data_IF_728945724957
#
_entry.id   IF_728945724957
#
_cell.length_a   1.000
_cell.length_b   1.000
_cell.length_c   1.000
_cell.angle_alpha   90.00
_cell.angle_beta   90.00
_cell.angle_gamma   90.00
#
_symmetry.space_group_name_H-M   'P 1'
#
loop_
_entity.id
_entity.type
_entity.pdbx_description
1 polymer ?
#
# COMPACT_ATOMS: atom_id res chain seq x y z
N UNK A 1 28.24 -1.89 -22.46
CA UNK A 1 28.61 -2.59 -21.71
C UNK A 1 30.45 -2.66 -21.09
N UNK A 2 30.74 -1.65 -20.05
CA UNK A 2 32.08 -1.40 -19.65
C UNK A 2 32.00 -1.87 -18.38
N UNK A 3 32.46 -3.76 -18.54
CA UNK A 3 32.76 -4.26 -17.26
C UNK A 3 33.58 -3.65 -16.58
N UNK A 4 34.00 -2.78 -15.61
CA UNK A 4 34.90 -1.96 -14.84
C UNK A 4 34.50 -2.17 -13.12
N UNK A 5 35.46 -3.07 -12.37
CA UNK A 5 35.34 -2.58 -11.01
C UNK A 5 35.43 -1.22 -10.95
N UNK A 6 35.94 -0.63 -11.34
CA UNK A 6 36.37 1.07 -11.36
C UNK A 6 34.95 1.38 -11.25
N UNK A 7 34.11 1.69 -12.59
CA UNK A 7 32.75 2.16 -12.19
C UNK A 7 32.17 1.61 -11.61
N UNK A 8 32.32 0.21 -11.31
CA UNK A 8 31.48 -0.22 -9.88
C UNK A 8 31.23 0.28 -9.08
N UNK A 9 32.97 0.62 -8.34
CA UNK A 9 32.72 1.24 -7.27
C UNK A 9 32.54 2.40 -6.98
N UNK A 10 32.42 3.10 -8.36
CA UNK A 10 32.48 4.91 -8.38
C UNK A 10 30.54 5.09 -8.33
N UNK A 11 29.39 4.06 -8.90
CA UNK A 11 28.84 3.82 -8.43
C UNK A 11 28.33 3.74 -7.48
N UNK A 12 28.75 2.60 -6.85
CA UNK A 12 28.20 2.74 -5.69
C UNK A 12 28.75 3.49 -4.23
N UNK A 13 29.68 4.35 -4.88
CA UNK A 13 30.19 5.53 -3.93
C UNK A 13 29.31 6.48 -3.98
N UNK A 14 29.09 6.78 -5.09
CA UNK A 14 27.49 7.96 -5.58
C UNK A 14 26.43 7.64 -5.14
N UNK A 15 26.27 6.82 -5.06
CA UNK A 15 24.68 6.15 -4.67
C UNK A 15 24.78 6.26 -2.86
N UNK A 16 26.16 5.29 -2.50
CA UNK A 16 26.32 5.72 -0.71
C UNK A 16 26.67 7.58 -0.14
N UNK A 17 27.18 8.18 -1.09
CA UNK A 17 26.92 9.73 -0.70
C UNK A 17 25.64 10.13 -1.39
N UNK A 18 24.33 9.48 -1.49
CA UNK A 18 23.31 10.17 -1.51
C UNK A 18 22.39 9.47 -0.36
N UNK A 19 22.64 7.69 -0.16
CA UNK A 19 22.14 6.81 0.89
C UNK A 19 23.11 6.14 1.45
N UNK A 20 23.20 6.98 2.44
CA UNK A 20 23.84 6.50 4.04
C UNK A 20 22.93 6.52 5.47
N UNK A 21 23.49 5.59 5.95
CA UNK A 21 22.84 6.01 7.44
C UNK A 21 24.49 5.88 8.32
N UNK A 22 24.30 6.51 9.58
CA UNK A 22 24.60 6.63 10.65
C UNK A 22 24.61 5.88 11.62
N UNK A 23 25.95 4.85 11.83
CA UNK A 23 26.02 4.00 12.89
C UNK A 23 26.26 4.43 14.22
N UNK A 24 26.00 3.32 15.23
CA UNK A 24 26.19 3.90 17.07
C UNK A 24 27.19 4.57 17.16
N UNK A 25 28.49 4.85 16.41
CA UNK A 25 29.38 5.91 16.64
C UNK A 25 29.12 7.28 16.17
N UNK A 26 28.19 7.12 14.94
CA UNK A 26 28.00 8.39 14.31
C UNK A 26 29.05 8.08 12.52
N UNK A 27 29.34 6.92 12.44
CA UNK A 27 30.57 7.15 11.43
C UNK A 27 28.85 6.65 9.72
N UNK A 28 29.44 7.17 9.06
CA UNK A 28 28.85 6.93 7.64
C UNK A 28 28.66 5.96 6.85
N UNK A 29 27.81 4.91 6.88
CA UNK A 29 27.77 3.80 6.38
C UNK A 29 27.41 3.90 4.62
N UNK A 30 27.76 3.86 3.83
CA UNK A 30 26.89 3.86 2.35
C UNK A 30 26.09 2.70 2.62
N UNK A 31 24.67 3.16 1.37
CA UNK A 31 23.68 2.17 1.56
C UNK A 31 24.02 0.57 -0.01
N UNK A 32 25.33 1.53 -0.65
CA UNK A 32 25.90 0.69 -1.91
C UNK A 32 27.04 0.25 -2.17
N UNK A 33 27.24 -1.22 -1.73
CA UNK A 33 28.56 -1.99 -2.35
C UNK A 33 28.67 -2.59 -3.01
N UNK A 34 30.08 -1.94 -4.34
CA UNK A 34 29.88 -2.52 -5.30
C UNK A 34 30.88 -4.32 -4.96
N UNK A 35 30.25 -5.03 -5.14
CA UNK A 35 30.35 -6.73 -5.06
C UNK A 35 31.41 -7.32 -6.22
N UNK A 36 31.05 -6.93 -7.56
CA UNK A 36 32.17 -6.90 -8.32
C UNK A 36 32.05 -6.26 -9.56
N UNK A 37 32.39 -6.15 -10.71
CA UNK A 37 32.49 -5.33 -12.04
C UNK A 37 31.28 -5.16 -12.78
N UNK A 38 29.68 -5.75 -12.00
CA UNK A 38 29.10 -5.99 -12.80
C UNK A 38 27.97 -5.77 -12.04
N UNK A 39 27.97 -6.33 -10.49
CA UNK A 39 27.16 -6.38 -9.18
C UNK A 39 27.12 -5.33 -8.50
N UNK A 40 26.62 -4.12 -7.98
CA UNK A 40 26.22 -3.22 -7.05
C UNK A 40 25.25 -3.65 -6.36
N UNK A 41 25.34 -3.80 -4.88
CA UNK A 41 24.40 -4.66 -4.07
C UNK A 41 23.63 -3.13 -3.58
N UNK A 42 22.41 -3.37 -3.42
CA UNK A 42 21.73 -1.99 -2.71
C UNK A 42 20.95 -2.30 -1.41
N UNK A 43 21.47 -1.43 -0.18
CA UNK A 43 20.63 -2.11 1.17
C UNK A 43 19.01 -0.62 0.89
N UNK A 44 18.14 -1.22 0.82
CA UNK A 44 16.84 0.08 1.11
C UNK A 44 17.39 1.14 2.50
N UNK A 45 17.47 1.95 2.43
CA UNK A 45 16.83 3.06 3.41
C UNK A 45 15.42 2.35 4.18
N UNK A 46 15.59 2.46 5.62
CA UNK A 46 14.04 2.43 5.84
C UNK A 46 12.99 3.01 5.54
N UNK A 47 12.73 4.03 5.47
CA UNK A 47 11.93 5.06 4.46
C UNK A 47 11.14 4.50 3.37
N UNK A 48 12.11 4.06 2.43
CA UNK A 48 11.90 3.08 1.54
C UNK A 48 11.15 1.91 1.18
N UNK A 49 11.19 1.34 2.90
CA UNK A 49 11.01 -0.17 2.97
C UNK A 49 9.90 -0.53 2.24
N UNK A 50 8.76 -0.01 2.25
CA UNK A 50 7.82 -0.10 1.57
C UNK A 50 7.24 0.32 0.19
N UNK A 51 8.06 0.80 -0.48
CA UNK A 51 7.89 1.60 -2.14
C UNK A 51 9.97 1.38 -2.17
N UNK A 52 10.23 0.00 -2.86
CA UNK A 52 11.37 -0.27 -3.30
C UNK A 52 11.51 0.27 -4.50
N UNK A 53 10.33 0.14 -5.64
CA UNK A 53 10.39 0.83 -6.73
C UNK A 53 10.84 2.20 -7.01
N UNK A 54 10.23 3.23 -6.27
CA UNK A 54 10.62 4.19 -6.06
C UNK A 54 12.34 4.78 -5.33
N UNK A 55 12.93 3.74 -4.42
CA UNK A 55 14.29 4.18 -4.57
C UNK A 55 14.85 3.65 -5.24
N UNK A 56 14.22 2.27 -6.15
CA UNK A 56 15.24 2.16 -8.20
C UNK A 56 15.30 3.32 -8.69
N UNK A 57 13.64 4.23 -8.60
CA UNK A 57 13.67 5.17 -9.72
C UNK A 57 14.63 6.40 -9.46
N UNK A 58 14.46 6.55 -7.99
CA UNK A 58 15.32 7.83 -7.53
C UNK A 58 17.05 7.14 -8.02
N UNK A 59 17.27 5.81 -7.43
CA UNK A 59 18.65 5.79 -7.68
C UNK A 59 19.60 5.71 -8.98
N UNK A 60 18.23 5.62 -9.89
CA UNK A 60 18.28 5.91 -11.61
C UNK A 60 18.55 7.48 -11.70
N UNK A 61 18.24 8.32 -11.20
CA UNK A 61 18.18 9.69 -11.26
C UNK A 61 19.49 9.88 -10.87
N UNK A 62 19.94 9.44 -10.14
CA UNK A 62 21.49 10.24 -9.31
C UNK A 62 22.62 10.16 -10.75
N UNK A 63 22.98 11.51 -10.71
CA UNK A 63 24.08 11.85 -11.17
C UNK A 63 25.15 11.18 -11.01
N UNK A 64 26.31 10.65 -11.80
CA UNK A 64 27.05 9.76 -11.68
C UNK A 64 28.19 10.98 -11.78
N UNK A 65 28.71 11.52 -12.96
CA UNK A 65 29.20 12.72 -13.01
C UNK A 65 28.51 14.35 -13.09
N UNK A 66 28.14 14.67 -12.19
CA UNK A 66 28.02 15.84 -12.05
C UNK A 66 28.84 17.24 -11.04
N UNK A 67 29.48 18.27 -11.61
CA UNK A 67 29.51 19.61 -11.08
C UNK A 67 28.70 20.29 -10.62
N UNK A 68 29.26 21.14 -9.54
CA UNK A 68 28.23 22.04 -8.72
C UNK A 68 27.33 22.96 -9.74
N UNK A 69 28.23 23.72 -10.96
CA UNK A 69 27.58 24.29 -11.77
C UNK A 69 26.69 23.39 -12.65
N UNK A 70 27.08 22.28 -13.12
CA UNK A 70 25.42 21.61 -13.54
C UNK A 70 24.63 20.98 -12.86
N UNK A 71 25.14 20.98 -11.50
CA UNK A 71 23.71 20.82 -10.66
C UNK A 71 22.89 21.50 -10.79
N UNK A 72 23.20 22.89 -10.52
CA UNK A 72 22.67 24.10 -10.14
C UNK A 72 21.67 24.43 -11.81
N UNK A 73 22.02 24.21 -12.64
CA UNK A 73 21.50 24.31 -14.07
C UNK A 73 20.28 23.43 -13.98
N UNK A 74 20.97 22.20 -13.50
CA UNK A 74 19.60 21.04 -13.45
C UNK A 74 18.61 21.39 -12.42
N UNK A 75 18.75 21.81 -11.47
CA UNK A 75 17.84 22.11 -10.08
C UNK A 75 17.25 23.48 -10.88
N UNK A 76 17.54 24.54 -11.63
CA UNK A 76 16.60 25.21 -11.97
C UNK A 76 15.86 25.05 -13.18
N UNK A 77 16.18 23.60 -14.41
CA UNK A 77 15.23 23.29 -15.02
C UNK A 77 14.23 22.65 -14.59
N UNK A 78 14.06 22.03 -13.66
CA UNK A 78 13.86 21.52 -12.67
C UNK A 78 12.58 21.92 -11.85
N UNK A 79 12.55 23.20 -11.81
CA UNK A 79 12.32 24.25 -10.53
C UNK A 79 10.72 24.86 -11.82
N UNK A 80 11.40 24.89 -13.16
CA UNK A 80 10.50 24.94 -14.36
C UNK A 80 9.34 23.77 -14.68
N UNK A 81 10.46 22.25 -14.57
CA UNK A 81 9.60 21.42 -15.33
C UNK A 81 8.48 20.99 -13.80
N UNK A 82 8.56 21.07 -12.86
CA UNK A 82 7.90 20.31 -12.04
C UNK A 82 6.36 21.31 -11.90
N UNK A 83 6.54 22.43 -12.31
CA UNK A 83 5.19 23.28 -12.48
C UNK A 83 4.39 22.89 -13.66
N UNK A 84 4.94 21.44 -14.40
CA UNK A 84 4.24 21.44 -15.78
C UNK A 84 3.40 20.11 -15.57
N UNK A 85 2.00 19.36 -15.27
CA UNK A 85 1.68 18.40 -14.60
C UNK A 85 2.57 17.26 -15.44
N UNK A 86 2.30 17.63 -16.62
CA UNK A 86 2.94 15.98 -17.63
C UNK A 86 4.34 15.62 -17.01
N UNK A 87 5.51 16.83 -16.73
CA UNK A 87 6.77 16.62 -16.00
C UNK A 87 6.99 16.16 -14.75
N UNK A 88 5.66 17.13 -13.68
CA UNK A 88 5.96 17.13 -12.12
C UNK A 88 6.29 15.65 -11.53
N UNK A 89 5.57 14.54 -12.08
CA UNK A 89 6.13 13.14 -11.64
C UNK A 89 7.85 13.15 -11.55
N UNK A 90 8.16 12.97 -13.03
CA UNK A 90 9.82 12.98 -13.60
C UNK A 90 10.67 14.10 -12.34
N UNK A 91 10.10 15.10 -12.59
CA UNK A 91 11.00 15.88 -12.16
C UNK A 91 10.89 16.22 -10.30
N UNK A 92 9.85 15.70 -10.08
CA UNK A 92 9.61 15.05 -8.71
C UNK A 92 11.05 14.32 -8.20
N UNK A 93 10.67 12.76 -8.43
CA UNK A 93 11.82 11.81 -8.91
C UNK A 93 13.13 12.48 -8.59
N UNK A 94 13.54 13.67 -10.04
CA UNK A 94 14.76 13.77 -10.57
C UNK A 94 15.19 14.72 -9.25
N UNK A 95 14.35 15.95 -8.57
CA UNK A 95 14.32 16.32 -7.59
C UNK A 95 14.68 15.77 -6.15
N UNK A 96 14.29 14.56 -5.45
CA UNK A 96 14.87 13.61 -4.99
C UNK A 96 15.81 12.93 -4.67
N UNK A 97 16.49 12.59 -5.85
CA UNK A 97 17.68 11.87 -6.15
C UNK A 97 18.87 13.40 -6.05
N UNK A 98 18.48 14.20 -5.93
CA UNK A 98 19.69 15.53 -5.89
C UNK A 98 19.30 15.58 -4.33
N UNK A 99 19.06 15.12 -3.64
CA UNK A 99 18.48 15.29 -1.80
C UNK A 99 17.85 16.78 -1.35
N UNK A 100 18.45 17.01 -0.35
CA UNK A 100 17.77 18.02 0.76
C UNK A 100 18.22 19.12 -0.13
N UNK A 101 19.26 19.10 -0.90
CA UNK A 101 19.26 20.85 -1.33
C UNK A 101 18.10 21.67 -1.85
N UNK A 102 17.35 19.94 -3.21
CA UNK A 102 16.23 20.49 -3.45
C UNK A 102 14.91 20.98 -3.24
N UNK A 103 14.52 20.42 -1.68
CA UNK A 103 13.51 21.14 -0.22
C UNK A 103 12.53 22.14 -1.11
N UNK A 104 14.08 23.68 -1.44
CA UNK A 104 12.95 24.67 -1.22
C UNK A 104 12.13 24.72 -2.71
N UNK A 105 12.51 24.12 -3.87
CA UNK A 105 11.92 23.67 -4.86
C UNK A 105 10.65 22.98 -4.72
N UNK A 106 10.99 22.14 -3.98
CA UNK A 106 9.56 21.48 -4.13
C UNK A 106 8.37 22.16 -3.10
N UNK A 107 9.20 22.53 -2.07
CA UNK A 107 8.01 23.04 -1.08
C UNK A 107 7.60 24.60 -1.99
N UNK A 108 8.02 25.21 -3.03
CA UNK A 108 7.65 25.96 -4.00
C UNK A 108 6.28 25.50 -4.70
N UNK A 109 7.10 24.47 -5.19
CA UNK A 109 5.83 23.49 -6.43
C UNK A 109 4.45 23.13 -5.01
N UNK A 110 4.38 23.18 -4.04
CA UNK A 110 3.02 23.17 -2.95
C UNK A 110 2.04 24.18 -3.46
N UNK A 111 2.90 25.60 -2.88
CA UNK A 111 1.76 26.52 -3.72
C UNK A 111 1.19 26.51 -5.41
N UNK A 112 0.82 25.40 -5.93
CA UNK A 112 0.41 25.45 -7.16
C UNK A 112 -0.76 25.33 -7.17
N UNK A 113 -1.57 25.39 -7.99
CA UNK A 113 -3.22 25.72 -7.97
C UNK A 113 -3.47 23.58 -8.36
N UNK A 114 -2.77 23.29 -8.64
CA UNK A 114 -2.55 21.46 -9.40
C UNK A 114 -2.63 21.03 -8.51
N UNK A 115 -3.32 19.87 -8.14
CA UNK A 115 -3.60 18.81 -6.98
C UNK A 115 -1.89 17.91 -7.76
N UNK A 116 -2.33 17.68 -8.68
CA UNK A 116 -1.24 16.53 -9.33
C UNK A 116 0.49 17.23 -8.98
N UNK A 117 0.46 18.25 -9.67
CA UNK A 117 1.93 19.24 -9.26
C UNK A 117 1.82 19.11 -7.49
N UNK A 118 1.28 19.52 -6.84
CA UNK A 118 1.34 19.37 -4.90
C UNK A 118 2.08 18.15 -4.92
N UNK A 119 0.99 17.43 -5.05
CA UNK A 119 1.01 15.59 -4.96
C UNK A 119 2.10 14.76 -5.03
N UNK A 120 3.19 15.12 -6.36
CA UNK A 120 4.17 14.51 -6.94
C UNK A 120 5.36 15.32 -5.72
N UNK A 121 5.29 16.68 -5.86
CA UNK A 121 6.12 17.74 -4.86
C UNK A 121 6.11 17.25 -2.97
N UNK A 122 5.03 16.92 -2.63
CA UNK A 122 4.58 16.13 -1.04
C UNK A 122 5.12 15.01 -1.13
N UNK A 123 5.16 13.88 -2.30
CA UNK A 123 5.29 13.01 -1.85
C UNK A 123 7.08 13.07 -2.29
N UNK A 124 7.75 13.69 -3.18
CA UNK A 124 9.32 13.57 -2.79
C UNK A 124 9.52 14.20 -1.26
N UNK A 125 8.82 15.26 -0.91
CA UNK A 125 9.06 15.89 0.43
C UNK A 125 9.33 14.87 1.55
N UNK A 126 8.30 13.60 1.06
CA UNK A 126 8.30 13.06 2.39
C UNK A 126 9.15 11.92 2.52
N UNK A 127 9.80 11.65 1.18
CA UNK A 127 10.82 10.57 1.22
C UNK A 127 12.26 11.65 1.33
N UNK A 128 12.11 12.22 1.22
CA UNK A 128 13.23 13.54 1.83
C UNK A 128 13.23 13.83 3.33
N UNK A 129 12.18 13.37 4.22
CA UNK A 129 12.25 13.60 5.59
C UNK A 129 11.33 14.63 5.88
N UNK A 130 11.08 15.51 5.29
CA UNK A 130 10.40 17.00 5.29
C UNK A 130 8.88 16.83 4.81
N UNK A 131 8.19 16.99 6.22
CA UNK A 131 6.73 17.09 6.66
C UNK A 131 5.62 17.91 6.23
N UNK A 132 6.24 19.32 5.36
CA UNK A 132 5.51 20.23 4.88
C UNK A 132 4.58 20.26 3.56
N UNK A 133 4.21 18.73 2.96
CA UNK A 133 3.43 18.04 2.11
C UNK A 133 2.82 17.26 2.82
N UNK A 134 2.49 17.14 4.20
CA UNK A 134 1.58 16.28 4.86
C UNK A 134 0.12 16.25 3.92
N UNK A 135 -0.37 18.26 4.37
CA UNK A 135 -1.68 18.20 4.06
C UNK A 135 -2.03 17.97 2.60
N UNK A 136 -1.09 18.05 1.96
CA UNK A 136 -1.01 18.00 0.08
C UNK A 136 -1.53 16.59 0.08
N UNK A 137 -0.77 15.68 0.52
CA UNK A 137 -0.63 14.26 0.73
C UNK A 137 -2.35 13.42 1.15
N UNK A 138 -2.77 14.03 2.04
CA UNK A 138 -4.00 13.89 2.68
C UNK A 138 -5.63 14.10 1.98
N UNK A 139 -5.11 15.31 1.08
CA UNK A 139 -6.32 15.54 -0.02
C UNK A 139 -5.84 15.15 -0.96
N UNK A 140 -5.04 14.50 -0.97
CA UNK A 140 -4.71 13.97 -2.42
C UNK A 140 -5.29 12.64 -2.11
N UNK A 141 -4.80 11.87 -0.91
CA UNK A 141 -5.99 10.69 -0.67
C UNK A 141 -7.05 10.82 -0.66
N UNK A 142 -7.82 11.84 -0.04
CA UNK A 142 -9.03 11.94 -0.34
C UNK A 142 -9.91 12.16 -1.45
N UNK A 143 -9.31 12.83 -2.53
CA UNK A 143 -10.08 13.68 -3.34
C UNK A 143 -9.65 12.67 -4.76
N UNK A 144 -8.60 12.37 -4.68
CA UNK A 144 -8.71 11.35 -6.47
C UNK A 144 -7.80 9.99 -6.19
N UNK A 145 -8.72 8.95 -6.72
CA UNK A 145 -8.38 7.59 -6.05
C UNK A 145 -6.87 7.17 -6.73
N UNK A 146 -6.86 7.78 -7.36
CA UNK A 146 -5.40 7.38 -8.69
C UNK A 146 -3.85 7.92 -7.43
N UNK A 147 -4.46 8.77 -7.10
CA UNK A 147 -3.41 9.52 -6.24
C UNK A 147 -3.11 8.32 -4.71
N UNK A 148 -4.13 8.11 -4.14
CA UNK A 148 -4.50 7.48 -2.90
C UNK A 148 -3.49 6.71 -2.61
N UNK A 149 -3.25 5.45 -2.87
CA UNK A 149 -1.93 4.33 -2.90
C UNK A 149 -0.33 5.06 -2.33
N UNK A 150 -0.50 6.00 -3.14
CA UNK A 150 1.06 6.62 -3.59
C UNK A 150 1.22 7.61 -2.03
N UNK A 151 0.01 8.57 -1.75
CA UNK A 151 0.21 9.76 -0.93
C UNK A 151 0.17 8.81 0.59
N UNK A 152 -0.55 8.03 0.76
CA UNK A 152 -0.17 6.64 1.80
C UNK A 152 0.56 6.21 2.30
N UNK A 153 1.09 5.80 1.09
CA UNK A 153 2.58 5.15 1.55
C UNK A 153 3.64 6.08 1.31
N UNK A 154 3.88 7.57 1.24
CA UNK A 154 4.09 8.56 1.63
C UNK A 154 3.87 9.56 3.09
N UNK A 155 3.04 9.17 3.23
CA UNK A 155 2.64 9.32 4.89
C UNK A 155 3.51 8.63 5.81
N UNK A 156 3.06 7.21 5.53
CA UNK A 156 3.39 6.09 6.50
C UNK A 156 5.31 5.97 5.95
N UNK A 157 5.87 6.93 5.80
CA UNK A 157 7.39 7.01 5.60
C UNK A 157 8.04 8.00 6.35
N UNK A 158 6.68 9.06 6.78
CA UNK A 158 7.12 10.11 7.52
C UNK A 158 6.48 9.65 8.56
N UNK A 159 7.51 10.22 9.66
CA UNK A 159 7.43 9.67 11.43
C UNK A 159 7.04 10.90 12.11
N UNK A 160 5.86 11.82 11.41
CA UNK A 160 5.66 12.99 11.92
C UNK A 160 3.95 12.99 12.66
N UNK A 161 3.99 13.80 14.09
CA UNK A 161 2.72 13.43 14.56
C UNK A 161 1.29 14.00 13.86
N UNK A 162 2.17 15.08 12.88
CA UNK A 162 0.90 15.73 11.89
C UNK A 162 0.15 14.20 10.69
N UNK A 163 1.72 13.66 10.45
CA UNK A 163 0.81 12.60 9.42
C UNK A 163 0.16 11.50 10.43
N UNK A 164 -0.18 11.34 11.56
CA UNK A 164 -0.86 10.29 12.32
C UNK A 164 -2.49 11.01 12.25
N UNK A 165 -2.25 12.89 12.74
CA UNK A 165 -3.68 12.85 12.95
C UNK A 165 -4.32 12.92 11.29
N UNK A 166 -3.92 13.60 10.19
CA UNK A 166 -4.86 13.11 8.98
C UNK A 166 -4.40 11.52 8.42
N UNK A 167 -3.49 11.13 8.93
CA UNK A 167 -4.03 9.19 8.70
C UNK A 167 -5.46 9.09 9.13
N UNK A 168 -5.62 9.33 10.95
CA UNK A 168 -6.90 9.30 11.84
C UNK A 168 -8.04 10.24 10.94
N UNK A 169 -8.06 10.93 10.61
CA UNK A 169 -8.83 11.72 9.92
C UNK A 169 -9.97 10.71 8.56
N UNK A 170 -8.69 10.34 8.14
CA UNK A 170 -8.92 9.45 7.01
C UNK A 170 -9.35 8.67 7.14
N UNK A 171 -9.38 7.87 8.25
CA UNK A 171 -10.22 7.00 8.48
C UNK A 171 -11.84 7.17 8.68
N UNK A 172 -12.06 7.82 8.94
CA UNK A 172 -13.35 8.68 8.93
C UNK A 172 -14.46 9.41 7.54
N UNK A 173 -13.73 8.61 6.53
CA UNK A 173 -13.75 8.90 5.33
C UNK A 173 -14.89 8.31 5.10
N UNK A 174 -15.96 8.44 3.59
CA UNK A 174 -17.10 7.72 3.21
C UNK A 174 -16.51 6.85 2.42
N UNK A 175 -14.86 6.69 1.67
CA UNK A 175 -15.03 5.50 0.91
C UNK A 175 -13.85 4.42 1.97
N UNK A 176 -14.59 3.40 1.76
CA UNK A 176 -13.82 1.92 2.11
C UNK A 176 -12.26 1.91 1.98
N UNK A 177 -11.56 1.84 0.42
CA UNK A 177 -10.03 1.83 0.70
C UNK A 177 -9.69 3.11 0.95
N UNK A 178 -10.27 4.39 1.33
CA UNK A 178 -9.16 5.45 1.85
C UNK A 178 -9.19 5.04 3.70
N UNK A 179 -10.39 4.44 4.02
CA UNK A 179 -10.46 4.22 5.45
C UNK A 179 -9.74 3.11 6.11
N UNK A 180 -9.73 2.06 5.39
CA UNK A 180 -8.69 0.67 5.18
C UNK A 180 -7.15 1.39 4.98
N UNK A 181 -6.53 1.50 4.09
CA UNK A 181 -5.59 2.41 3.47
C UNK A 181 -5.01 2.92 4.58
N UNK A 182 -6.12 4.29 5.14
CA UNK A 182 -5.50 4.84 5.88
C UNK A 182 -4.56 3.99 7.52
N UNK A 183 -5.64 3.27 7.20
CA UNK A 183 -5.87 2.31 8.96
C UNK A 183 -4.26 1.26 8.58
N UNK A 184 -4.14 1.05 7.27
CA UNK A 184 -2.82 0.38 7.14
C UNK A 184 -1.58 1.01 6.97
N UNK A 185 -1.69 2.48 6.55
CA UNK A 185 -0.61 3.30 6.56
C UNK A 185 -0.16 4.06 7.97
N UNK A 186 -1.01 4.00 8.88
CA UNK A 186 -0.90 3.98 10.76
C UNK A 186 -0.23 2.90 11.12
N UNK A 187 -0.63 1.78 10.60
CA UNK A 187 0.04 0.78 11.45
C UNK A 187 1.40 0.22 11.08
N UNK A 188 1.54 1.07 9.49
CA UNK A 188 2.96 0.67 9.11
C UNK A 188 4.01 1.99 9.96
N UNK A 189 3.17 2.90 10.18
CA UNK A 189 4.21 3.87 10.87
C UNK A 189 3.80 3.64 12.30
N UNK A 190 3.35 2.95 13.03
CA UNK A 190 3.33 2.24 14.29
C UNK A 190 2.52 1.50 14.67
N UNK A 191 3.43 0.45 14.80
CA UNK A 191 1.55 -0.60 15.46
C UNK A 191 1.19 -0.48 16.17
N UNK A 192 1.50 0.49 17.72
CA UNK A 192 1.73 0.22 18.84
C UNK A 192 0.64 1.40 19.17
N UNK A 193 0.50 2.18 18.05
CA UNK A 193 -0.66 3.36 18.28
C UNK A 193 -1.83 2.99 18.85
N UNK A 194 -2.02 3.48 19.92
CA UNK A 194 -3.31 3.18 20.74
C UNK A 194 -4.52 3.57 20.14
N UNK A 195 -4.70 4.14 19.06
CA UNK A 195 -5.93 4.95 18.13
C UNK A 195 -6.32 3.35 17.07
N UNK A 196 -5.51 2.54 16.80
CA UNK A 196 -5.62 1.49 16.00
C UNK A 196 -5.41 -0.40 16.65
N UNK A 197 -4.47 -0.15 17.74
CA UNK A 197 -3.92 -1.36 18.38
C UNK A 197 -5.05 -2.33 18.04
N UNK A 198 -4.42 -3.47 18.03
CA UNK A 198 -5.21 -4.77 17.74
C UNK A 198 -5.45 -5.53 19.21
N UNK A 199 -6.52 -5.98 19.17
CA UNK A 199 -6.55 -6.95 20.51
C UNK A 199 -6.42 -8.84 20.12
N UNK A 200 -5.53 -9.25 20.80
CA UNK A 200 -5.67 -10.41 19.96
C UNK A 200 -6.40 -11.90 20.39
N UNK A 201 -7.33 -12.10 19.64
CA UNK A 201 -8.36 -12.90 19.06
C UNK A 201 -8.04 -14.56 19.52
N UNK A 202 -7.13 -14.96 20.25
CA UNK A 202 -6.51 -16.58 20.53
C UNK A 202 -5.27 -17.22 19.87
N UNK A 203 -4.43 -15.71 19.19
CA UNK A 203 -3.47 -16.16 18.54
C UNK A 203 -4.01 -16.84 16.54
N UNK A 204 -5.91 -16.42 16.32
CA UNK A 204 -6.36 -16.63 15.28
C UNK A 204 -6.12 -15.49 14.30
N UNK A 205 -6.67 -13.82 15.06
CA UNK A 205 -6.46 -12.68 14.18
C UNK A 205 -6.79 -12.04 15.13
N UNK A 206 -6.42 -10.48 14.27
CA UNK A 206 -6.39 -9.00 15.34
C UNK A 206 -7.84 -8.72 15.14
N UNK A 207 -8.44 -8.37 16.09
CA UNK A 207 -9.80 -7.91 16.41
C UNK A 207 -9.17 -5.73 16.51
N UNK A 208 -9.24 -5.05 15.97
CA UNK A 208 -9.01 -3.43 16.00
C UNK A 208 -11.03 -3.01 15.91
N UNK A 209 -10.75 -1.87 17.36
CA UNK A 209 -12.08 -1.68 17.42
C UNK A 209 -11.59 0.21 17.42
N UNK A 210 -11.85 0.85 16.46
CA UNK A 210 -11.75 2.29 15.97
C UNK A 210 -12.82 2.94 16.52
N UNK A 211 -12.45 3.82 17.36
CA UNK A 211 -13.12 5.30 17.93
C UNK A 211 -12.65 6.44 16.64
N UNK A 212 -13.16 5.90 15.46
CA UNK A 212 -13.75 7.11 14.73
C UNK A 212 -15.18 8.06 15.16
N UNK A 213 -14.88 8.90 15.13
CA UNK A 213 -15.91 10.09 15.14
C UNK A 213 -16.97 10.02 13.87
N UNK A 214 -17.85 9.26 14.76
CA UNK A 214 -19.40 9.39 14.07
C UNK A 214 -19.86 10.59 14.32
N UNK A 215 -19.80 11.52 13.04
CA UNK A 215 -20.24 12.39 13.75
C UNK A 215 -22.07 12.38 13.29
N UNK A 216 -23.01 11.77 13.86
CA UNK A 216 -24.36 11.49 13.77
C UNK A 216 -24.52 13.02 13.24
N UNK A 217 -24.91 12.85 11.81
CA UNK A 217 -25.61 14.33 11.26
C UNK A 217 -26.54 14.71 11.97
N UNK A 218 -26.63 15.49 13.24
CA UNK A 218 -27.90 16.07 13.67
C UNK A 218 -27.29 17.32 13.96
N UNK A 219 -27.38 17.79 12.52
CA UNK A 219 -27.09 19.61 12.81
C UNK A 219 -28.08 19.62 11.55
N UNK A 220 -29.29 20.28 12.27
CA UNK A 220 -30.20 20.50 11.49
C UNK A 220 -29.68 22.34 11.16
N UNK A 221 -28.60 22.50 10.13
CA UNK A 221 -28.42 23.96 9.42
C UNK A 221 -29.48 24.41 8.94
N UNK A 222 -30.31 24.79 8.62
CA UNK A 222 -31.18 24.81 7.17
C UNK A 222 -30.31 25.72 5.81
N UNK A 223 -29.26 25.70 6.21
CA UNK A 223 -28.35 26.45 4.94
C UNK A 223 -27.15 25.70 4.75
N UNK A 224 -27.01 24.39 5.33
CA UNK A 224 -25.84 23.60 4.49
C UNK A 224 -26.55 22.83 2.65
N UNK A 225 -26.15 23.76 2.31
CA UNK A 225 -26.06 23.23 1.02
C UNK A 225 -26.07 21.79 0.85
N UNK A 226 -26.42 21.29 0.10
CA UNK A 226 -26.78 19.78 -0.07
C UNK A 226 -25.82 18.91 -0.17
N UNK A 227 -24.45 18.73 0.53
CA UNK A 227 -23.57 17.69 0.77
C UNK A 227 -23.68 17.24 0.89
N UNK A 228 -23.49 15.41 0.62
CA UNK A 228 -23.80 14.35 1.34
C UNK A 228 -23.11 14.23 2.71
N UNK A 229 -23.07 12.71 3.07
CA UNK A 229 -22.63 12.96 4.62
C UNK A 229 -20.71 12.99 4.70
N UNK A 230 -20.24 14.13 5.27
CA UNK A 230 -18.57 14.43 5.42
C UNK A 230 -17.77 13.38 5.67
N UNK A 231 -18.50 12.48 6.46
CA UNK A 231 -17.66 11.28 7.14
C UNK A 231 -18.91 10.29 6.80
N UNK A 232 -17.68 8.66 6.86
CA UNK A 232 -18.41 8.03 6.34
C UNK A 232 -19.38 7.23 7.89
N UNK A 233 -20.07 6.63 7.64
CA UNK A 233 -20.97 5.49 8.59
C UNK A 233 -19.98 4.42 9.39
N UNK A 234 -20.65 3.93 10.19
CA UNK A 234 -19.99 2.40 10.48
C UNK A 234 -19.76 1.76 9.16
N UNK A 235 -18.82 1.32 9.67
CA UNK A 235 -18.03 0.53 8.88
C UNK A 235 -17.21 -0.90 9.50
N UNK A 236 -17.77 -2.28 9.30
CA UNK A 236 -16.54 -3.27 9.65
C UNK A 236 -15.81 -3.96 8.27
N UNK A 237 -14.37 -4.04 8.40
CA UNK A 237 -13.58 -4.51 7.32
C UNK A 237 -12.82 -5.70 8.06
N UNK A 238 -13.10 -6.95 6.89
CA UNK A 238 -12.67 -8.34 7.16
C UNK A 238 -11.79 -8.65 6.30
N UNK A 239 -10.12 -9.07 6.12
CA UNK A 239 -9.74 -9.52 5.48
C UNK A 239 -9.98 -11.24 4.90
N UNK A 240 -9.66 -11.00 3.94
CA UNK A 240 -9.84 -12.62 3.25
C UNK A 240 -8.38 -12.90 3.12
N UNK A 241 -7.03 -12.51 2.74
CA UNK A 241 -5.86 -12.53 2.80
C UNK A 241 -4.80 -13.01 3.67
N UNK A 242 -4.07 -12.47 3.78
CA UNK A 242 -2.71 -12.87 4.31
C UNK A 242 -2.61 -12.47 6.06
N UNK A 243 -3.14 -11.44 6.44
CA UNK A 243 -3.57 -11.00 7.92
C UNK A 243 -4.52 -11.01 8.52
N UNK A 244 -4.92 -11.84 9.42
CA UNK A 244 -6.32 -12.19 9.43
C UNK A 244 -6.32 -11.39 10.00
N UNK A 245 -7.56 -10.06 10.01
CA UNK A 245 -7.93 -9.27 10.86
C UNK A 245 -9.54 -8.96 10.98
N UNK A 246 -10.04 -8.35 11.72
CA UNK A 246 -11.46 -7.71 11.94
C UNK A 246 -11.44 -5.81 12.11
N UNK A 247 -11.57 -4.77 11.27
CA UNK A 247 -11.84 -3.64 11.82
C UNK A 247 -13.05 -3.13 11.56
N UNK A 248 -13.49 -2.71 13.29
CA UNK A 248 -14.67 -1.91 13.56
C UNK A 248 -13.71 -0.28 13.08
N UNK A 249 -14.71 0.26 12.52
CA UNK A 249 -14.51 1.50 12.27
C UNK A 249 -15.94 2.14 12.78
N UNK A 250 -15.84 2.83 13.86
CA UNK A 250 -16.57 2.74 15.03
C UNK A 250 -16.98 1.58 16.35
N UNK A 251 -16.62 1.97 17.49
CA UNK A 251 -16.71 1.25 18.54
C UNK A 251 -17.92 1.27 19.50
N UNK A 252 -19.38 1.47 18.34
CA UNK A 252 -20.21 1.92 19.21
C UNK A 252 -21.21 0.71 17.97
N UNK A 253 -20.55 -0.02 17.31
CA UNK A 253 -21.59 -0.77 16.79
C UNK A 253 -22.51 -2.05 17.20
N UNK A 254 -23.85 -2.22 17.23
CA UNK A 254 -24.45 -3.23 17.06
C UNK A 254 -25.16 -4.02 16.72
N UNK A 255 -25.34 -5.09 16.44
CA UNK A 255 -26.35 -5.41 16.06
C UNK A 255 -27.84 -4.97 16.10
N UNK A 256 -28.66 -5.36 15.06
CA UNK A 256 -29.74 -5.41 15.00
C UNK A 256 -30.67 -6.21 15.40
N UNK A 257 -31.98 -6.35 16.14
CA UNK A 257 -32.52 -7.30 16.42
C UNK A 257 -34.07 -7.16 15.75
N UNK A 258 -34.41 -8.85 15.21
CA UNK A 258 -33.66 -9.99 15.89
C UNK A 258 -33.36 -10.14 14.82
N UNK A 259 -32.05 -11.07 15.22
CA UNK A 259 -31.51 -11.84 14.91
C UNK A 259 -31.27 -12.97 15.22
N UNK A 260 -30.46 -14.18 14.01
CA UNK A 260 -30.23 -15.32 14.21
C UNK A 260 -29.15 -15.60 13.29
N UNK A 261 -27.93 -15.33 14.05
CA UNK A 261 -26.47 -16.33 13.22
C UNK A 261 -25.99 -17.07 13.37
N UNK A 262 -24.60 -17.54 13.12
CA UNK A 262 -23.96 -18.37 13.60
C UNK A 262 -22.48 -18.33 13.34
N UNK A 263 -21.55 -18.70 14.05
CA UNK A 263 -20.43 -19.03 14.19
C UNK A 263 -19.56 -19.70 14.20
N UNK A 264 -19.22 -20.76 13.12
CA UNK A 264 -18.89 -22.23 13.31
C UNK A 264 -19.89 -23.45 14.30
N UNK A 265 -20.14 -23.59 15.40
CA UNK A 265 -20.55 -24.08 16.46
C UNK A 265 -21.23 -23.06 17.43
N UNK A 266 -21.17 -22.05 17.58
CA UNK A 266 -21.24 -21.34 18.18
C UNK A 266 -22.76 -20.30 17.66
N UNK A 267 -23.82 -20.00 18.17
CA UNK A 267 -25.32 -19.64 17.43
C UNK A 267 -25.65 -18.46 18.25
N UNK A 268 -26.15 -17.22 17.46
CA UNK A 268 -26.01 -15.84 18.45
C UNK A 268 -27.25 -15.82 17.72
N UNK A 269 -28.43 -15.61 19.09
CA UNK A 269 -29.97 -15.14 18.64
C UNK A 269 -30.00 -14.31 19.90
N UNK A 270 -31.31 -13.16 19.02
CA UNK A 270 -31.83 -12.59 19.99
C UNK A 270 -33.25 -12.05 19.52
N UNK A 271 -34.29 -11.95 20.44
CA UNK A 271 -35.68 -11.49 19.85
C UNK A 271 -35.98 -10.45 19.55
N UNK A 272 -36.75 -9.87 19.21
CA UNK A 272 -37.67 -8.57 18.84
C UNK A 272 -37.51 -7.85 20.04
N UNK A 273 -36.82 -6.39 20.40
CA UNK A 273 -36.86 -5.65 21.25
C UNK A 273 -36.16 -6.43 22.49
N UNK A 274 -35.10 -7.16 22.29
CA UNK A 274 -34.43 -7.30 23.51
C UNK A 274 -32.93 -6.61 23.43
N UNK A 275 -32.64 -5.96 24.91
CA UNK A 275 -31.22 -5.59 24.98
C UNK A 275 -30.05 -6.30 24.67
N UNK A 276 -30.12 -8.06 25.14
CA UNK A 276 -29.09 -9.21 25.41
C UNK A 276 -29.49 -9.34 23.94
N UNK A 277 -28.06 -10.41 23.47
CA UNK A 277 -28.07 -11.03 22.98
C UNK A 277 -27.53 -12.45 23.21
N UNK A 278 -28.30 -13.62 23.11
CA UNK A 278 -27.72 -15.15 23.29
C UNK A 278 -26.91 -15.58 22.77
N UNK A 279 -26.06 -15.76 23.52
CA UNK A 279 -24.40 -17.06 22.75
C UNK A 279 -24.34 -18.18 22.99
N UNK A 280 -24.69 -19.17 22.37
CA UNK A 280 -24.81 -20.53 22.44
C UNK A 280 -23.83 -21.39 22.20
N UNK A 281 -23.13 -22.09 22.75
CA UNK A 281 -22.76 -23.34 21.99
C UNK A 281 -22.82 -24.87 22.60
N UNK A 282 -23.48 -25.59 21.53
CA UNK A 282 -23.88 -26.62 21.66
C UNK A 282 -22.98 -27.65 21.13
N UNK A 283 -22.47 -29.02 21.79
CA UNK A 283 -21.47 -29.96 21.47
C UNK A 283 -21.56 -30.95 22.51
N UNK A 284 -21.61 -32.28 21.09
CA UNK A 284 -21.79 -33.56 22.06
C UNK A 284 -21.54 -34.15 23.24
N UNK A 285 -19.90 -33.51 23.44
CA UNK A 285 -19.28 -34.40 24.54
C UNK A 285 -18.93 -33.36 25.50
N UNK A 286 -19.83 -32.15 25.64
CA UNK A 286 -19.21 -30.94 26.01
C UNK A 286 -20.77 -30.02 26.56
N UNK A 287 -20.44 -30.10 28.17
CA UNK A 287 -21.55 -29.22 28.80
C UNK A 287 -22.17 -27.58 27.80
N UNK A 288 -23.42 -27.56 27.84
CA UNK A 288 -23.93 -27.11 27.21
C UNK A 288 -23.64 -25.19 27.53
N UNK A 289 -22.98 -24.73 26.92
CA UNK A 289 -22.28 -22.98 27.14
C UNK A 289 -23.66 -22.41 26.92
N UNK A 290 -23.26 -21.32 27.75
CA UNK A 290 -24.84 -20.07 27.20
C UNK A 290 -24.21 -18.70 27.91
N UNK A 291 -24.15 -17.93 26.89
CA UNK A 291 -23.40 -16.13 27.65
C UNK A 291 -25.06 -15.48 26.95
N UNK A 292 -25.16 -14.72 27.99
CA UNK A 292 -26.12 -13.19 27.31
C UNK A 292 -24.86 -12.26 27.92
N UNK A 293 -24.78 -11.71 26.20
CA UNK A 293 -23.90 -10.29 26.12
C UNK A 293 -24.83 -9.41 25.49
N UNK A 294 -24.07 -8.12 25.66
CA UNK A 294 -25.03 -6.87 24.95
C UNK A 294 -25.04 -6.97 23.68
N UNK A 295 -25.68 -6.26 23.02
CA UNK A 295 -25.97 -6.20 21.10
C UNK A 295 -24.51 -5.69 20.42
N UNK A 296 -23.46 -5.43 21.28
CA UNK A 296 -22.47 -4.44 20.71
C UNK A 296 -20.88 -5.57 20.12
N UNK A 297 -21.10 -5.36 18.50
CA UNK A 297 -20.52 -6.27 17.69
C UNK A 297 -19.45 -7.10 17.85
N UNK A 298 -18.56 -6.09 19.15
CA UNK A 298 -17.27 -6.40 19.49
C UNK A 298 -17.35 -6.88 20.35
N UNK A 299 -18.04 -7.14 21.69
CA UNK A 299 -18.04 -8.11 22.53
C UNK A 299 -19.05 -9.41 22.12
N UNK A 300 -19.92 -9.63 21.25
CA UNK A 300 -19.96 -10.78 20.25
C UNK A 300 -19.30 -11.52 20.13
N UNK A 301 -18.08 -10.77 19.10
CA UNK A 301 -16.97 -11.50 18.38
C UNK A 301 -16.09 -11.85 19.45
N UNK A 302 -15.88 -11.56 20.61
CA UNK A 302 -14.76 -11.83 21.99
C UNK A 302 -15.53 -13.01 22.11
N UNK A 303 -16.57 -12.90 22.91
CA UNK A 303 -17.55 -14.21 23.50
C UNK A 303 -17.39 -15.38 22.55
N UNK A 304 -17.75 -14.78 20.83
CA UNK A 304 -17.83 -16.23 19.86
C UNK A 304 -16.58 -17.03 19.92
N UNK A 305 -15.64 -16.33 20.29
CA UNK A 305 -14.32 -16.82 19.34
C UNK A 305 -13.34 -17.14 21.21
N UNK A 306 -14.45 -16.77 22.50
CA UNK A 306 -14.01 -17.52 23.79
C UNK A 306 -14.71 -18.75 23.72
N UNK A 307 -15.92 -19.20 23.05
CA UNK A 307 -16.35 -20.23 22.92
C UNK A 307 -16.13 -21.26 21.89
N UNK A 308 -14.99 -20.44 21.06
CA UNK A 308 -13.70 -21.40 20.29
C UNK A 308 -14.37 -21.67 18.77
N UNK A 309 -15.01 -20.33 18.39
CA UNK A 309 -14.75 -19.72 16.71
C UNK A 309 -13.79 -19.62 16.46
N UNK A 310 -13.70 -20.08 14.94
CA UNK A 310 -12.79 -19.62 14.19
C UNK A 310 -12.59 -18.08 13.41
N UNK A 311 -11.39 -17.83 13.02
CA UNK A 311 -11.43 -16.36 12.13
C UNK A 311 -12.68 -16.83 10.97
N UNK A 312 -12.66 -17.97 10.63
CA UNK A 312 -13.43 -17.90 9.30
C UNK A 312 -15.00 -17.72 9.90
N UNK A 313 -15.09 -18.59 11.06
CA UNK A 313 -16.44 -18.37 11.34
C UNK A 313 -17.03 -17.01 11.62
N UNK A 314 -16.02 -16.10 12.27
CA UNK A 314 -16.62 -14.95 12.57
C UNK A 314 -16.72 -14.23 10.93
N UNK A 315 -15.71 -14.14 10.26
CA UNK A 315 -15.70 -13.77 9.02
C UNK A 315 -17.91 -13.82 8.66
N UNK A 316 -17.70 -15.37 8.50
CA UNK A 316 -18.91 -15.70 8.15
C UNK A 316 -19.89 -15.16 8.68
N UNK A 317 -19.87 -15.41 10.44
CA UNK A 317 -21.56 -14.63 10.73
C UNK A 317 -21.48 -13.11 10.51
N UNK A 318 -20.15 -12.75 10.34
CA UNK A 318 -20.33 -11.11 9.59
C UNK A 318 -21.03 -10.80 8.79
N UNK A 319 -20.85 -11.42 7.40
CA UNK A 319 -21.46 -11.46 6.22
C UNK A 319 -23.05 -12.00 6.39
N UNK A 320 -23.08 -12.87 7.25
CA UNK A 320 -24.66 -13.25 7.43
C UNK A 320 -25.30 -12.57 8.28
N UNK A 321 -24.70 -11.53 9.10
CA UNK A 321 -26.01 -10.48 9.95
C UNK A 321 -25.62 -9.37 8.36
N UNK A 322 -24.73 -9.12 8.18
CA UNK A 322 -25.19 -8.50 7.00
C UNK A 322 -25.98 -8.43 5.91
N UNK A 323 -26.00 -9.52 5.18
CA UNK A 323 -26.82 -10.06 4.63
C UNK A 323 -28.55 -10.40 4.61
N UNK A 324 -28.60 -10.51 6.19
CA UNK A 324 -30.10 -10.19 6.93
C UNK A 324 -30.88 -8.82 7.26
N UNK A 325 -29.34 -7.55 6.88
CA UNK A 325 -29.48 -6.50 7.52
C UNK A 325 -29.81 -6.49 9.17
N UNK A 326 -28.92 -7.21 9.82
CA UNK A 326 -28.67 -6.51 11.03
C UNK A 326 -27.14 -6.01 11.27
N UNK A 327 -26.58 -5.55 10.83
CA UNK A 327 -25.46 -4.36 10.57
C UNK A 327 -26.43 -3.31 9.91
N UNK A 328 -25.94 -2.47 10.81
CA UNK A 328 -26.36 -0.90 9.94
C UNK A 328 -25.14 -0.38 9.02
N UNK A 329 -24.00 -0.78 9.35
CA UNK A 329 -22.88 -0.39 8.32
C UNK A 329 -22.19 -0.84 7.74
N UNK A 330 -21.39 0.05 6.60
CA UNK A 330 -21.00 -1.28 5.76
C UNK A 330 -20.03 -2.34 6.09
N UNK A 331 -19.71 -3.03 5.27
CA UNK A 331 -19.12 -4.64 5.20
C UNK A 331 -18.71 -4.71 4.05
N UNK A 332 -17.13 -4.60 4.43
CA UNK A 332 -15.90 -4.40 3.07
C UNK A 332 -15.20 -5.76 3.23
N UNK A 333 -14.59 -6.32 2.01
CA UNK A 333 -13.72 -7.62 2.60
C UNK A 333 -12.35 -7.02 1.15
N UNK A 334 -11.34 -6.56 2.18
CA UNK A 334 -9.58 -6.82 1.24
C UNK A 334 -9.92 -5.52 0.50
N UNK A 335 -10.80 -4.62 1.13
CA UNK A 335 -10.95 -2.87 0.69
C UNK A 335 -9.42 -2.33 0.44
N UNK A 336 -8.40 -2.80 -0.35
CA UNK A 336 -7.22 -2.32 -0.21
C UNK A 336 -7.07 -1.33 -1.34
N UNK A 337 -6.03 0.47 -1.03
CA UNK A 337 -6.11 1.22 -2.44
C UNK A 337 -5.74 0.67 -3.24
N UNK A 338 -5.74 0.37 -4.69
CA UNK A 338 -5.21 0.17 -6.04
C UNK A 338 -4.19 1.06 -6.55
N UNK A 339 -3.30 0.63 -7.09
CA UNK A 339 -2.47 1.62 -8.05
C UNK A 339 -2.56 1.29 -9.47
N UNK A 340 -2.39 2.51 -10.05
CA UNK A 340 -2.29 2.08 -11.43
C UNK A 340 -3.48 2.71 -11.85
N UNK A 341 -4.69 3.29 -11.29
CA UNK A 341 -5.10 4.34 -12.01
C UNK A 341 -4.96 5.00 -12.43
N UNK A 342 -6.08 5.29 -13.78
CA UNK A 342 -6.30 6.71 -14.48
C UNK A 342 -6.32 7.78 -13.90
N UNK A 343 -5.63 8.97 -13.69
CA UNK A 343 -5.66 10.14 -13.33
C UNK A 343 -6.55 11.00 -14.80
N UNK A 344 -7.65 11.45 -14.62
CA UNK A 344 -7.64 12.34 -15.86
C UNK A 344 -7.88 14.42 -15.14
N UNK A 345 -6.51 14.60 -16.07
CA UNK A 345 -6.48 16.07 -15.34
C UNK A 345 -7.81 17.11 -16.02
N UNK A 346 -8.05 18.10 -15.10
CA UNK A 346 -9.37 18.64 -15.37
C UNK A 346 -8.70 19.63 -16.07
N UNK A 347 -9.65 19.71 -17.60
CA UNK A 347 -9.55 20.41 -18.63
C UNK A 347 -9.55 22.18 -18.17
N UNK A 348 -8.66 23.18 -17.79
CA UNK A 348 -8.58 24.38 -17.49
C UNK A 348 -8.87 24.46 -18.82
N UNK A 349 -10.31 24.93 -18.65
CA UNK A 349 -11.48 25.85 -19.59
C UNK A 349 -11.38 27.12 -20.13
N UNK A 350 -9.65 27.21 -21.29
CA UNK A 350 -9.44 28.72 -21.28
C UNK A 350 -10.36 29.35 -22.07
N UNK A 351 -11.35 28.05 -22.52
CA UNK A 351 -12.88 28.87 -23.21
C UNK A 351 -13.45 30.00 -22.48
N UNK A 352 -13.65 30.16 -21.39
CA UNK A 352 -13.50 31.07 -20.15
C UNK A 352 -13.19 32.31 -20.80
N UNK A 353 -12.20 32.31 -20.89
CA UNK A 353 -11.40 33.62 -21.69
C UNK A 353 -11.60 33.65 -23.64
N UNK A 354 -11.66 32.74 -24.10
CA UNK A 354 -12.64 33.01 -25.01
C UNK A 354 -14.08 33.80 -25.35
N UNK A 355 -14.96 32.96 -24.30
CA UNK A 355 -16.10 33.56 -24.24
C UNK A 355 -16.42 35.62 -24.05
N UNK A 356 -15.24 35.84 -23.66
CA UNK A 356 -15.12 37.14 -23.77
C UNK A 356 -14.27 37.39 -25.14
N UNK A 357 -14.09 37.21 -26.02
CA UNK A 357 -14.13 37.06 -27.03
C UNK A 357 -14.63 37.10 -28.56
N UNK A 358 -16.08 36.93 -28.15
CA UNK A 358 -16.91 36.72 -29.71
C UNK A 358 -16.95 35.38 -30.35
N UNK A 359 -16.27 34.76 -30.63
CA UNK A 359 -16.15 33.54 -31.27
C UNK A 359 -16.47 32.51 -31.09
N UNK A 360 -17.53 32.06 -31.25
CA UNK A 360 -18.74 31.08 -31.43
C UNK A 360 -18.35 30.43 -32.38
N UNK A 361 -17.06 29.40 -32.56
CA UNK A 361 -16.86 28.28 -32.92
C UNK A 361 -17.38 27.13 -31.96
N UNK A 362 -18.28 26.38 -32.36
CA UNK A 362 -18.61 25.02 -31.71
C UNK A 362 -17.86 24.27 -31.89
N UNK A 363 -16.91 24.05 -31.08
CA UNK A 363 -16.18 22.59 -31.05
C UNK A 363 -16.20 21.86 -30.12
N UNK A 364 -16.84 20.91 -30.19
CA UNK A 364 -17.60 19.30 -29.33
C UNK A 364 -15.69 19.26 -28.29
N UNK A 365 -16.61 19.08 -27.42
CA UNK A 365 -15.23 18.78 -26.00
C UNK A 365 -14.53 17.78 -26.59
N UNK A 366 -13.02 18.18 -26.73
CA UNK A 366 -11.93 17.24 -26.49
C UNK A 366 -11.91 15.85 -25.96
N UNK A 367 -11.75 14.94 -26.12
CA UNK A 367 -11.55 13.69 -25.02
C UNK A 367 -11.04 13.79 -23.55
N UNK A 368 -11.13 14.07 -22.74
CA UNK A 368 -10.40 13.80 -21.81
C UNK A 368 -9.17 13.11 -21.74
N UNK A 369 -7.55 14.22 -21.63
CA UNK A 369 -6.50 13.03 -21.93
C UNK A 369 -6.09 12.27 -20.29
N UNK A 370 -6.48 11.15 -20.47
CA UNK A 370 -6.04 10.34 -19.33
C UNK A 370 -4.39 9.96 -19.28
N UNK A 371 -3.97 10.19 -18.01
CA UNK A 371 -2.70 9.79 -17.17
C UNK A 371 -2.59 8.81 -16.56
N UNK A 372 -2.05 7.65 -16.80
CA UNK A 372 -1.74 7.08 -15.26
C UNK A 372 -1.24 7.31 -14.96
N UNK A 373 -1.24 7.39 -13.24
CA UNK A 373 -0.07 7.55 -12.12
C UNK A 373 0.62 6.47 -11.85
N UNK A 374 1.61 6.74 -12.24
CA UNK A 374 2.64 5.82 -11.75
C UNK A 374 2.19 4.19 -12.47
N UNK A 375 3.65 3.58 -13.04
CA UNK A 375 3.52 1.98 -13.64
C UNK A 375 2.71 1.28 -12.79
N UNK A 376 1.65 0.23 -12.86
CA UNK A 376 1.83 -1.19 -12.39
C UNK A 376 2.98 -1.73 -11.70
N UNK A 377 4.02 -1.70 -12.05
CA UNK A 377 5.12 -2.68 -11.56
C UNK A 377 5.86 -1.37 -10.10
N UNK A 378 5.10 -0.30 -9.96
CA UNK A 378 5.77 0.88 -9.26
C UNK A 378 4.72 1.02 -7.79
N UNK A 379 3.73 0.24 -7.93
CA UNK A 379 2.59 0.55 -6.42
C UNK A 379 3.65 -0.04 -5.23
N UNK A 380 3.22 0.73 -4.40
CA UNK A 380 3.90 0.62 -2.93
C UNK A 380 3.71 -0.64 -2.06
N UNK A 381 4.35 -1.29 -2.00
CA UNK A 381 4.43 -3.04 -1.03
C UNK A 381 3.45 -2.29 0.26
N UNK A 382 3.00 -1.64 0.42
CA UNK A 382 2.71 -1.03 2.30
C UNK A 382 0.93 -2.31 1.83
N UNK A 383 -0.05 -2.10 0.90
CA UNK A 383 -0.90 -2.43 0.99
C UNK A 383 -0.83 -4.24 0.27
N UNK A 384 0.40 -4.86 -0.23
CA UNK A 384 1.01 -5.91 -0.56
C UNK A 384 1.24 -6.87 0.64
N UNK A 385 0.32 -7.74 1.04
CA UNK A 385 0.53 -8.65 2.06
C UNK A 385 1.74 -9.12 1.86
N UNK A 386 3.03 -9.28 2.15
CA UNK A 386 4.19 -9.72 2.53
C UNK A 386 4.52 -10.89 1.58
N UNK A 387 4.53 -11.00 0.48
CA UNK A 387 5.95 -11.44 -0.39
C UNK A 387 6.60 -10.51 -1.19
N UNK A 388 7.88 -10.90 -1.04
CA UNK A 388 8.94 -9.99 -2.00
C UNK A 388 8.22 -10.01 -3.31
N UNK A 389 7.91 -9.13 -4.03
CA UNK A 389 7.29 -9.71 -5.55
C UNK A 389 8.67 -10.32 -6.60
N UNK A 390 8.44 -10.74 -6.71
CA UNK A 390 9.27 -12.20 -7.78
C UNK A 390 8.89 -11.89 -9.41
N UNK A 391 9.19 -10.32 -9.61
CA UNK A 391 9.04 -9.81 -10.65
C UNK A 391 10.48 -10.43 -11.82
N UNK A 392 11.80 -10.81 -10.38
CA UNK A 392 12.93 -11.31 -10.72
C UNK A 392 12.73 -12.66 -11.09
N UNK A 393 12.02 -13.40 -10.94
CA UNK A 393 11.80 -14.82 -10.64
C UNK A 393 11.18 -15.62 -12.23
N UNK A 394 10.28 -14.34 -12.90
CA UNK A 394 9.32 -14.91 -14.04
C UNK A 394 10.28 -14.61 -15.54
N UNK A 395 11.25 -13.89 -15.24
CA UNK A 395 12.29 -13.39 -16.76
C UNK A 395 13.23 -14.46 -16.49
N UNK A 396 13.64 -15.08 -15.94
CA UNK A 396 14.11 -16.04 -15.38
C UNK A 396 14.28 -17.75 -16.05
N UNK A 397 12.71 -17.80 -16.13
CA UNK A 397 12.15 -19.24 -16.88
C UNK A 397 11.34 -19.15 -18.40
N UNK A 398 11.64 -17.95 -18.72
CA UNK A 398 11.39 -17.70 -20.06
C UNK A 398 12.48 -17.35 -20.98
N UNK A 399 13.87 -17.47 -19.98
CA UNK A 399 14.85 -17.61 -21.18
C UNK A 399 15.64 -19.26 -21.42
N UNK A 400 14.98 -20.16 -20.92
CA UNK A 400 15.56 -21.70 -20.39
C UNK A 400 14.82 -22.72 -21.72
N UNK A 401 13.68 -22.19 -22.13
CA UNK A 401 13.04 -23.14 -23.61
C UNK A 401 13.44 -22.46 -24.89
N UNK A 402 14.16 -23.09 -25.23
CA UNK A 402 14.72 -22.71 -26.88
C UNK A 402 14.13 -23.90 -27.40
N UNK A 403 13.51 -23.82 -28.67
CA UNK A 403 12.50 -25.00 -28.72
C UNK A 403 14.22 -25.91 -29.94
N UNK A 404 13.97 -27.27 -29.03
CA UNK A 404 14.86 -28.04 -30.32
C UNK A 404 14.04 -28.24 -31.60
N UNK A 405 15.09 -27.56 -33.01
CA UNK A 405 14.79 -28.03 -33.84
C UNK A 405 15.00 -29.35 -34.56
N UNK A 406 13.94 -30.23 -34.86
CA UNK A 406 13.96 -31.74 -35.28
C UNK A 406 14.43 -30.97 -36.46
N UNK A 407 15.88 -31.73 -37.02
CA UNK A 407 16.35 -31.82 -38.29
C UNK A 407 16.13 -33.47 -38.67
N UNK A 408 15.43 -33.86 -39.39
CA UNK A 408 15.46 -35.15 -40.11
C UNK A 408 16.42 -35.25 -40.98
N UNK A 409 17.43 -36.37 -41.12
CA UNK A 409 17.82 -37.15 -42.52
C UNK A 409 18.12 -38.74 -42.24
N UNK A 410 18.18 -39.50 -42.42
CA UNK A 410 18.57 -40.36 -42.89
C UNK A 410 19.58 -40.92 -43.19
N UNK A 411 19.93 -42.88 -42.97
CA UNK A 411 20.61 -43.58 -43.22
C UNK A 411 21.84 -43.54 -43.38
N UNK A 412 22.47 -45.16 -42.60
CA UNK A 412 23.41 -45.78 -42.81
C UNK A 412 24.30 -46.66 -42.23
N UNK A 413 24.32 -47.53 -41.54
CA UNK A 413 24.35 -48.97 -42.09
C UNK A 413 25.26 -49.69 -41.01
N UNK A 414 25.38 -50.42 -40.01
CA UNK A 414 26.46 -51.30 -39.49
C UNK A 414 27.92 -51.00 -39.24
N UNK A 415 27.55 -52.19 -37.63
CA UNK A 415 28.86 -52.88 -37.70
C UNK A 415 28.95 -52.81 -36.10
N UNK A 416 28.37 -54.19 -35.50
CA UNK A 416 29.44 -55.35 -34.93
C UNK A 416 30.33 -54.73 -33.28
N UNK A 417 29.29 -55.10 -32.21
CA UNK A 417 30.07 -55.58 -31.37
C UNK A 417 31.68 -55.94 -30.48
N UNK A 418 31.43 -55.36 -29.54
CA UNK A 418 31.49 -57.10 -28.02
C UNK A 418 31.65 -56.25 -26.72
N UNK A 419 31.69 -56.76 -26.43
CA UNK A 419 31.40 -57.08 -24.52
C UNK A 419 32.80 -56.89 -23.96
N UNK A 420 32.71 -56.46 -22.70
CA UNK A 420 33.48 -57.42 -21.09
C UNK A 420 33.24 -56.35 -20.12
N UNK A 421 32.25 -56.49 -19.57
CA UNK A 421 32.35 -57.46 -18.00
C UNK A 421 33.63 -57.06 -17.44
N UNK A 422 33.35 -57.04 -15.94
CA UNK A 422 33.60 -57.22 -15.41
C UNK A 422 34.45 -56.28 -13.76
N UNK A 423 33.27 -56.10 -12.58
CA UNK A 423 33.47 -56.61 -11.39
C UNK A 423 34.42 -55.59 -10.40
N UNK A 424 32.94 -55.53 -9.57
CA UNK A 424 33.26 -54.76 -8.05
C UNK A 424 34.59 -56.35 -7.08
N UNK A 425 34.88 -56.17 -6.26
CA UNK A 425 34.27 -55.43 -5.06
C UNK A 425 35.40 -55.04 -3.72
N UNK A 426 34.72 -55.02 -2.84
CA UNK A 426 34.91 -54.65 -1.18
C UNK A 426 36.11 -53.37 -0.85
N UNK A 427 35.32 -53.05 0.18
CA UNK A 427 35.81 -52.82 2.01
C UNK A 427 37.12 -53.20 2.38
N UNK A 428 37.51 -52.32 3.31
CA UNK A 428 37.29 -52.61 4.84
C UNK A 428 37.90 -51.54 5.09
N UNK A 429 37.65 -50.56 6.61
CA UNK A 429 37.72 -50.69 7.64
C UNK A 429 38.70 -50.41 8.40
N UNK A 430 38.79 -49.17 9.01
CA UNK A 430 39.37 -49.37 10.73
C UNK A 430 40.87 -48.02 10.44
N UNK A 431 40.47 -47.27 11.66
CA UNK A 431 41.59 -46.67 12.96
C UNK A 431 42.55 -45.86 12.66
N UNK A 432 42.33 -44.78 12.98
CA UNK A 432 42.72 -43.91 14.05
C UNK A 432 42.30 -42.62 14.43
#
# INVERSE_FOLDING_TARGET
>A
DFKSIRNAQRIANRIGTRFHHFDKYGIEEPLAEAKTDKKVVLKLKPRYKHNDSRYLQVVRYIAFRETDVAQRVRMQKLTEEIMIPEKAERASIELEAIGKKSIPILKSALKSPLLEVRFHAAVALAYLDDGSGIKDLADAAREEPAFRVYALAAMSALDEPEAHLHLRELMSMTSAETRYGAFRALWTLDKNDPFIRGENMNDQFLLHVLQTELETVTTHDPNAKEGGPKNGGPMIHVTHRKHPEVVLFGSEQEFRVPITVRAGKVLITGAPGVEQLTVSKYEVDEPDQRKLVSKNIAVVIRTAVDMGASYPDIAQMILQAHQQGNIEGQVEIDALPEGGRMYYRPVHDDSLLALKSGDLKSSKPKPKKGSRVGNQNMVPNIFTTGAPSTSASRRSKEESEEPEIESASESGDKGKATLIDSRKPKSTDEDD
#
